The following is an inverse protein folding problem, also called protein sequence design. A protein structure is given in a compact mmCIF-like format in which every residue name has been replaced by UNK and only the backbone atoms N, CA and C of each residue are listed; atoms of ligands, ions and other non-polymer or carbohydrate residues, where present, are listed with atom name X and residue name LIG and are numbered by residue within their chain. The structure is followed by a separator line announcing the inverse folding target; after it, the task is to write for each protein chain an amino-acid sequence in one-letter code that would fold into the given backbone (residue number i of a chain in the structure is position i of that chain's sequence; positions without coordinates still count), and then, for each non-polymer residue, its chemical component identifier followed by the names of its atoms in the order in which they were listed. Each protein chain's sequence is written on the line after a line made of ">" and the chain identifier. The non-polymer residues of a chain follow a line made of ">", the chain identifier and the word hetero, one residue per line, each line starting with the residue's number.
data_IF_475975043918
#
_entry.id   IF_475975043918
#
_cell.length_a   1.000
_cell.length_b   1.000
_cell.length_c   1.000
_cell.angle_alpha   90.00
_cell.angle_beta   90.00
_cell.angle_gamma   90.00
#
_symmetry.space_group_name_H-M   'P 1'
#
loop_
_entity.id
_entity.type
_entity.pdbx_description
1 polymer ?
#
# COMPACT_ATOMS: atom_id res chain seq x y z
N UNK A 1 -21.37 21.10 -70.19
CA UNK A 1 -21.69 19.57 -69.57
C UNK A 1 -20.42 19.82 -68.50
N UNK A 2 -20.60 19.81 -67.39
CA UNK A 2 -20.20 20.01 -65.66
C UNK A 2 -20.14 18.51 -65.19
N UNK A 3 -19.10 17.88 -65.00
CA UNK A 3 -19.10 16.40 -64.13
C UNK A 3 -18.66 17.38 -62.61
N UNK A 4 -19.43 16.53 -61.68
CA UNK A 4 -19.39 16.80 -60.52
C UNK A 4 -18.45 15.69 -59.69
N UNK A 5 -17.21 16.51 -59.13
CA UNK A 5 -16.94 15.61 -58.83
C UNK A 5 -16.83 15.06 -57.10
N UNK A 6 -17.16 13.96 -56.46
CA UNK A 6 -17.47 13.50 -55.33
C UNK A 6 -16.53 13.38 -54.49
N UNK A 7 -16.56 14.20 -53.55
CA UNK A 7 -15.42 14.31 -52.26
C UNK A 7 -16.08 13.12 -51.19
N UNK A 8 -15.16 12.29 -50.86
CA UNK A 8 -14.91 10.86 -49.84
C UNK A 8 -14.56 12.13 -48.81
N UNK A 9 -15.29 12.14 -47.97
CA UNK A 9 -15.60 12.42 -46.10
C UNK A 9 -15.18 11.01 -45.63
N UNK A 10 -13.78 10.72 -45.17
CA UNK A 10 -13.47 9.87 -44.57
C UNK A 10 -13.33 10.37 -43.15
N UNK A 11 -14.53 10.08 -42.02
CA UNK A 11 -15.10 10.23 -41.53
C UNK A 11 -14.27 8.70 -40.04
N UNK A 12 -13.04 9.66 -39.24
CA UNK A 12 -12.17 8.43 -38.70
C UNK A 12 -12.86 8.30 -37.02
N UNK A 13 -13.97 7.30 -37.11
CA UNK A 13 -14.66 6.96 -35.78
C UNK A 13 -13.05 6.81 -34.66
N UNK A 14 -12.67 7.53 -34.05
CA UNK A 14 -11.88 7.64 -32.72
C UNK A 14 -12.72 6.43 -31.92
N UNK A 15 -12.04 5.36 -31.82
CA UNK A 15 -12.98 3.93 -31.26
C UNK A 15 -12.07 4.82 -29.32
N UNK A 16 -12.50 5.11 -28.28
CA UNK A 16 -12.31 5.51 -27.33
C UNK A 16 -13.00 4.09 -26.80
N UNK A 17 -10.92 3.52 -26.59
CA UNK A 17 -11.12 2.23 -25.84
C UNK A 17 -11.26 2.65 -24.45
N UNK A 18 -11.71 2.50 -23.24
CA UNK A 18 -12.26 2.58 -21.63
C UNK A 18 -10.48 1.80 -21.14
N UNK A 19 -9.83 2.61 -20.85
CA UNK A 19 -8.97 2.60 -20.01
C UNK A 19 -9.28 2.00 -18.36
N UNK A 20 -9.99 0.48 -18.86
CA UNK A 20 -10.34 -0.02 -17.69
C UNK A 20 -9.05 -0.54 -16.48
N UNK A 21 -9.20 0.34 -15.31
CA UNK A 21 -7.95 0.26 -14.36
C UNK A 21 -7.91 -1.19 -14.45
N UNK A 22 -7.30 -1.92 -14.79
CA UNK A 22 -7.00 -3.41 -14.62
C UNK A 22 -6.93 -3.56 -13.20
N UNK A 23 -7.46 -3.97 -12.37
CA UNK A 23 -6.86 -4.98 -11.04
C UNK A 23 -5.41 -4.67 -10.95
N UNK A 24 -4.70 -4.25 -9.20
CA UNK A 24 -3.25 -4.46 -9.43
C UNK A 24 -2.91 -5.60 -8.55
N UNK A 25 -1.86 -5.92 -9.56
CA UNK A 25 -1.22 -7.62 -8.29
C UNK A 25 0.11 -6.60 -7.49
N UNK A 26 -0.44 -6.58 -6.66
CA UNK A 26 1.11 -5.72 -6.07
C UNK A 26 1.77 -6.53 -5.00
N UNK A 27 3.16 -6.73 -4.22
CA UNK A 27 4.03 -7.18 -3.38
C UNK A 27 4.18 -5.93 -2.46
N UNK A 28 4.18 -5.95 -1.35
CA UNK A 28 4.86 -4.47 -0.37
C UNK A 28 6.30 -5.32 -0.30
N UNK A 29 7.23 -4.42 -0.27
CA UNK A 29 8.45 -4.35 0.19
C UNK A 29 8.91 -3.77 1.14
N UNK A 30 9.23 -4.11 2.46
CA UNK A 30 9.48 -3.22 3.87
C UNK A 30 11.02 -3.49 3.75
N UNK A 31 11.81 -2.43 3.67
CA UNK A 31 13.22 -2.20 4.09
C UNK A 31 13.56 -2.29 5.41
N UNK A 32 14.86 -2.69 4.81
CA UNK A 32 15.66 -3.02 6.28
C UNK A 32 17.07 -2.57 6.08
N UNK A 33 17.65 -2.04 7.59
CA UNK A 33 19.18 -1.60 7.08
C UNK A 33 19.98 -2.75 6.61
N UNK A 34 19.59 -3.67 7.36
CA UNK A 34 20.07 -5.09 6.83
C UNK A 34 20.27 -5.57 5.25
N UNK A 35 18.88 -5.13 4.44
CA UNK A 35 19.07 -5.39 3.37
C UNK A 35 20.33 -4.35 2.51
N UNK A 36 20.94 -3.59 3.13
CA UNK A 36 21.86 -3.69 2.16
C UNK A 36 23.13 -4.21 1.94
N UNK A 37 23.55 -5.32 2.96
CA UNK A 37 24.32 -6.40 2.60
C UNK A 37 24.04 -7.53 1.65
N UNK A 38 22.96 -7.46 1.23
CA UNK A 38 22.70 -8.30 -0.15
C UNK A 38 23.10 -7.38 -1.27
N UNK A 39 23.64 -8.36 -2.17
CA UNK A 39 24.40 -8.19 -2.94
C UNK A 39 24.21 -7.47 -4.27
N UNK A 40 24.40 -6.78 -5.13
CA UNK A 40 24.03 -5.60 -6.09
C UNK A 40 23.08 -6.15 -6.94
N UNK A 41 24.09 -7.25 -7.83
CA UNK A 41 23.30 -8.29 -8.74
C UNK A 41 22.47 -8.91 -8.52
N UNK A 42 21.64 -9.36 -7.20
CA UNK A 42 20.76 -10.02 -6.61
C UNK A 42 19.53 -9.05 -6.33
N UNK A 43 19.00 -8.00 -6.17
CA UNK A 43 18.48 -7.13 -6.48
C UNK A 43 17.50 -7.01 -7.84
N UNK A 44 18.29 -7.34 -9.15
CA UNK A 44 17.63 -6.96 -10.64
C UNK A 44 16.74 -7.84 -10.85
N UNK A 45 17.87 -9.35 -10.47
CA UNK A 45 17.40 -10.67 -10.35
C UNK A 45 16.17 -11.10 -9.31
N UNK A 46 16.02 -10.32 -8.16
CA UNK A 46 14.65 -10.43 -7.59
C UNK A 46 13.45 -9.97 -8.24
N UNK A 47 13.43 -8.50 -8.25
CA UNK A 47 12.73 -8.07 -9.21
C UNK A 47 12.06 -8.57 -10.27
N UNK A 48 13.01 -8.65 -11.78
CA UNK A 48 12.89 -9.90 -12.45
C UNK A 48 11.52 -11.20 -12.26
N UNK A 49 11.96 -11.89 -10.98
CA UNK A 49 11.41 -12.73 -10.60
C UNK A 49 10.40 -12.52 -10.13
N UNK A 50 9.85 -11.66 -9.43
CA UNK A 50 8.45 -10.66 -8.96
C UNK A 50 7.53 -10.73 -10.36
N UNK A 51 8.26 -9.86 -11.04
CA UNK A 51 7.86 -9.70 -12.64
C UNK A 51 7.26 -10.82 -13.08
N UNK A 52 7.73 -11.78 -13.31
CA UNK A 52 7.39 -13.37 -13.97
C UNK A 52 6.04 -13.86 -13.07
N UNK A 53 6.06 -13.53 -11.41
CA UNK A 53 5.41 -14.31 -10.81
C UNK A 53 4.08 -13.65 -11.05
N UNK A 54 3.80 -12.11 -12.10
CA UNK A 54 2.84 -12.17 -12.05
C UNK A 54 2.59 -10.40 -11.36
N UNK A 55 3.53 -10.30 -10.74
CA UNK A 55 3.67 -9.03 -9.90
C UNK A 55 3.40 -7.76 -10.62
N UNK A 56 2.37 -6.74 -10.75
CA UNK A 56 3.10 -5.62 -11.85
C UNK A 56 3.31 -4.20 -10.99
N UNK A 57 3.58 -4.38 -9.66
CA UNK A 57 3.49 -3.32 -9.01
C UNK A 57 4.10 -3.51 -7.53
N UNK A 58 5.23 -2.74 -7.05
CA UNK A 58 6.27 -2.83 -5.73
C UNK A 58 5.01 -1.56 -4.63
N UNK A 59 5.11 -1.93 -4.05
CA UNK A 59 4.61 -1.12 -2.90
C UNK A 59 5.93 -0.99 -1.96
N UNK A 60 6.73 0.06 -1.65
CA UNK A 60 7.59 0.50 -0.68
C UNK A 60 6.74 0.86 0.51
N UNK A 61 7.10 0.35 1.50
CA UNK A 61 6.38 0.42 2.55
C UNK A 61 6.46 1.49 3.04
N UNK A 62 7.41 2.20 3.60
CA UNK A 62 8.23 3.42 3.81
C UNK A 62 9.56 3.72 3.64
N UNK A 63 9.87 4.57 2.66
CA UNK A 63 10.86 5.59 2.00
C UNK A 63 12.01 5.94 3.28
N UNK A 64 11.18 6.18 4.62
CA UNK A 64 11.59 6.64 5.93
C UNK A 64 11.11 6.04 6.61
N UNK A 65 11.96 5.31 7.88
CA UNK A 65 11.39 4.77 9.13
C UNK A 65 12.24 5.43 10.22
N UNK A 66 11.65 6.12 11.12
CA UNK A 66 12.33 7.03 12.25
C UNK A 66 13.70 7.97 11.67
N UNK A 67 14.59 7.35 11.84
CA UNK A 67 15.55 7.69 11.06
C UNK A 67 16.58 6.71 10.37
N UNK A 68 15.90 5.50 9.80
CA UNK A 68 16.22 5.03 8.96
C UNK A 68 16.64 4.91 7.54
N UNK A 69 16.81 5.20 6.40
CA UNK A 69 16.74 5.33 5.16
C UNK A 69 16.41 7.82 4.99
N UNK A 70 16.67 7.99 6.47
CA UNK A 70 16.82 9.63 5.69
C UNK A 70 18.27 10.22 5.73
N UNK A 71 19.16 9.27 6.49
CA UNK A 71 20.66 9.60 6.03
C UNK A 71 21.11 9.77 4.01
N UNK A 72 22.10 10.48 3.52
CA UNK A 72 22.14 10.55 1.82
C UNK A 72 22.46 9.17 1.48
N UNK A 73 23.42 8.08 2.22
CA UNK A 73 24.08 7.11 1.58
C UNK A 73 22.69 5.84 1.62
N UNK A 74 22.10 5.52 2.86
CA UNK A 74 20.95 4.87 2.76
C UNK A 74 19.58 5.59 1.79
N UNK A 75 19.23 6.64 1.48
CA UNK A 75 18.79 7.05 0.52
C UNK A 75 18.75 7.16 -0.88
N UNK A 76 20.30 6.92 -0.90
CA UNK A 76 20.79 6.46 -2.36
C UNK A 76 20.69 5.00 -2.50
N UNK A 77 20.73 4.30 -1.89
CA UNK A 77 20.91 2.72 -1.53
C UNK A 77 19.18 2.59 -2.33
N UNK A 78 18.16 3.01 -1.31
CA UNK A 78 17.03 3.01 -1.29
C UNK A 78 16.71 3.07 -2.74
N UNK A 79 16.55 4.28 -3.54
CA UNK A 79 16.65 4.71 -4.50
C UNK A 79 16.88 3.94 -5.50
N UNK A 80 18.38 3.57 -5.72
CA UNK A 80 18.92 2.68 -6.59
C UNK A 80 18.09 1.16 -6.25
N UNK A 81 17.38 0.95 -5.32
CA UNK A 81 16.57 -0.56 -5.41
C UNK A 81 15.28 -0.44 -6.29
N UNK A 82 14.54 0.83 -5.78
CA UNK A 82 13.25 1.54 -6.56
C UNK A 82 13.81 1.51 -8.18
N UNK A 83 14.63 2.24 -8.28
CA UNK A 83 15.27 2.18 -10.31
C UNK A 83 15.12 0.82 -10.73
N UNK A 84 15.80 -0.18 -9.93
CA UNK A 84 15.99 -1.51 -10.79
C UNK A 84 14.44 -2.01 -10.49
N UNK A 85 13.76 -2.33 -9.40
CA UNK A 85 12.32 -2.45 -9.46
C UNK A 85 11.82 -1.95 -10.87
N UNK A 86 11.55 -0.78 -10.66
CA UNK A 86 10.70 0.06 -12.47
C UNK A 86 11.74 -0.74 -13.46
N UNK A 87 13.23 -1.02 -13.86
CA UNK A 87 13.44 -1.18 -14.93
C UNK A 87 13.28 -3.03 -15.26
N UNK A 88 12.70 -3.39 -14.20
CA UNK A 88 11.83 -4.83 -14.12
C UNK A 88 10.52 -4.66 -14.79
N UNK A 89 10.22 -3.41 -14.99
CA UNK A 89 8.89 -2.97 -15.32
C UNK A 89 7.62 -3.32 -14.27
N UNK A 90 7.99 -3.12 -13.19
CA UNK A 90 7.38 -3.00 -11.71
C UNK A 90 6.83 -1.40 -11.93
N UNK A 91 5.48 -0.97 -11.44
CA UNK A 91 5.06 0.10 -11.60
C UNK A 91 5.47 0.33 -9.74
N UNK A 92 5.67 1.09 -9.35
CA UNK A 92 5.82 2.22 -7.72
C UNK A 92 5.20 2.85 -7.40
N UNK A 93 4.70 2.44 -5.74
CA UNK A 93 3.54 2.72 -4.97
C UNK A 93 4.79 3.10 -3.99
N UNK A 94 5.27 4.60 -3.59
CA UNK A 94 6.15 4.92 -2.67
C UNK A 94 5.43 5.23 -1.29
N UNK A 95 5.70 4.41 -0.29
CA UNK A 95 5.41 4.85 1.25
C UNK A 95 6.32 5.96 1.28
N UNK A 96 5.46 6.42 2.74
CA UNK A 96 6.24 7.83 3.15
C UNK A 96 7.23 8.24 4.26
N UNK A 97 6.88 8.70 5.11
CA UNK A 97 7.62 8.42 6.28
C UNK A 97 6.78 7.41 7.63
N UNK A 98 7.30 6.57 8.04
CA UNK A 98 6.75 6.28 8.88
C UNK A 98 7.19 6.41 10.55
N UNK A 99 6.41 6.72 11.32
CA UNK A 99 6.65 6.79 12.99
C UNK A 99 7.40 5.58 13.45
N UNK A 100 8.20 5.20 14.08
CA UNK A 100 7.93 3.84 14.84
C UNK A 100 7.70 4.13 16.30
N UNK A 101 6.65 5.20 16.82
CA UNK A 101 5.98 5.50 17.50
C UNK A 101 4.92 5.53 17.69
N UNK A 102 4.04 5.12 16.57
CA UNK A 102 2.37 5.85 16.13
C UNK A 102 1.64 5.13 16.62
N UNK A 103 1.74 3.68 16.75
CA UNK A 103 0.50 3.26 18.29
C UNK A 103 0.74 3.46 19.39
N UNK A 104 2.36 3.60 19.90
CA UNK A 104 2.38 4.58 21.24
C UNK A 104 1.85 5.66 21.41
N UNK A 105 1.97 6.59 20.17
CA UNK A 105 1.25 7.66 20.39
C UNK A 105 -0.79 7.83 19.99
N UNK A 106 -0.64 6.78 19.32
CA UNK A 106 -2.37 6.87 19.45
C UNK A 106 -2.77 6.80 20.77
N UNK A 107 -2.25 5.89 21.62
CA UNK A 107 -2.68 5.44 23.00
C UNK A 107 -3.01 6.41 23.79
N UNK A 108 -1.57 7.36 23.73
CA UNK A 108 -0.89 8.67 24.29
C UNK A 108 -1.57 10.02 24.70
N UNK A 109 -2.17 10.08 23.12
CA UNK A 109 -2.29 11.47 22.62
C UNK A 109 -4.14 11.26 22.07
N UNK A 110 -4.83 12.23 22.79
CA UNK A 110 -5.59 12.38 22.72
C UNK A 110 -6.42 14.25 22.29
N UNK A 111 -7.52 14.33 21.83
CA UNK A 111 -7.67 15.71 21.29
C UNK A 111 -6.83 16.49 20.32
N UNK A 112 -6.58 18.22 20.83
CA UNK A 112 -5.84 18.66 20.36
C UNK A 112 -4.25 18.41 19.76
N UNK A 113 -3.88 17.69 21.23
CA UNK A 113 -2.55 16.39 21.08
C UNK A 113 -2.33 15.99 19.70
N UNK A 114 -3.65 14.99 19.64
CA UNK A 114 -3.56 13.79 18.35
C UNK A 114 -3.53 15.08 17.17
N UNK A 115 -4.44 15.86 17.02
CA UNK A 115 -4.53 16.55 15.62
C UNK A 115 -3.35 17.19 15.37
N UNK A 116 -2.43 18.31 16.90
CA UNK A 116 -0.38 18.55 16.12
C UNK A 116 -0.18 17.53 16.01
N UNK A 117 -0.09 16.18 16.50
CA UNK A 117 1.11 14.65 15.97
C UNK A 117 0.69 14.57 14.53
N UNK A 118 -0.61 14.45 14.23
CA UNK A 118 -0.86 13.85 12.63
C UNK A 118 -0.43 14.86 11.56
N UNK A 119 -0.85 16.18 11.80
CA UNK A 119 -0.26 17.86 11.18
C UNK A 119 1.32 17.54 11.36
N UNK A 120 2.20 17.19 12.26
CA UNK A 120 3.45 17.02 12.27
C UNK A 120 3.95 15.92 11.58
N UNK A 121 3.10 14.81 11.25
CA UNK A 121 3.33 13.38 10.31
C UNK A 121 2.50 14.39 8.85
N UNK A 122 1.95 14.49 8.61
CA UNK A 122 1.38 15.12 7.47
C UNK A 122 2.68 16.26 6.65
N UNK A 123 3.47 17.01 7.60
CA UNK A 123 4.77 18.05 7.20
C UNK A 123 5.60 16.92 6.99
N UNK A 124 6.30 16.09 7.52
CA UNK A 124 7.11 15.22 7.35
C UNK A 124 7.07 14.12 5.91
N UNK A 125 5.64 13.55 6.05
CA UNK A 125 5.36 13.21 4.56
C UNK A 125 5.47 14.06 3.44
N UNK A 126 4.88 15.21 3.43
CA UNK A 126 5.13 15.76 2.20
C UNK A 126 6.71 16.73 2.15
N UNK A 127 7.78 16.63 2.91
CA UNK A 127 8.93 16.36 3.09
C UNK A 127 10.05 15.22 2.61
N UNK A 128 9.18 14.18 2.67
CA UNK A 128 9.47 13.01 1.96
C UNK A 128 9.08 12.83 0.85
N UNK A 129 7.64 13.46 0.55
CA UNK A 129 7.09 13.35 -1.31
C UNK A 129 8.24 14.23 -1.76
N UNK A 130 8.29 15.09 -1.60
CA UNK A 130 9.13 16.30 -2.38
C UNK A 130 10.55 15.64 -2.73
N UNK A 131 11.03 15.19 -1.87
CA UNK A 131 12.37 15.00 -1.85
C UNK A 131 12.77 13.24 -2.88
N UNK A 132 11.67 12.59 -2.83
CA UNK A 132 11.20 11.52 -3.71
C UNK A 132 11.03 12.18 -5.28
N UNK A 133 9.90 12.40 -5.06
CA UNK A 133 9.90 13.14 -6.21
C UNK A 133 10.75 13.96 -6.87
N UNK A 134 11.84 14.87 -6.66
CA UNK A 134 12.82 15.29 -7.54
C UNK A 134 13.60 14.28 -7.71
N UNK A 135 13.91 13.35 -6.86
CA UNK A 135 14.68 12.42 -7.35
C UNK A 135 14.82 11.53 -8.10
N UNK A 136 13.21 10.62 -8.59
CA UNK A 136 12.76 9.84 -8.89
C UNK A 136 12.04 10.11 -10.48
N UNK A 137 11.54 11.69 -10.49
CA UNK A 137 10.74 11.92 -11.43
C UNK A 137 9.08 11.76 -10.88
N UNK A 138 8.73 12.66 -10.92
CA UNK A 138 6.72 12.60 -10.97
C UNK A 138 5.89 11.60 -11.70
N UNK A 139 6.43 11.33 -13.11
CA UNK A 139 6.41 10.17 -13.92
C UNK A 139 6.96 9.38 -13.81
N UNK A 140 7.78 8.59 -12.39
CA UNK A 140 7.98 7.30 -12.23
C UNK A 140 7.09 7.02 -10.86
N UNK A 141 6.46 7.22 -10.18
CA UNK A 141 5.33 7.26 -9.21
C UNK A 141 4.29 6.86 -9.68
N UNK A 142 3.75 5.81 -9.53
CA UNK A 142 2.04 5.40 -9.45
C UNK A 142 1.09 5.74 -8.68
N UNK A 143 1.90 5.81 -7.27
CA UNK A 143 0.82 5.95 -6.04
C UNK A 143 2.01 6.46 -4.70
N UNK A 144 1.03 6.78 -3.97
CA UNK A 144 1.46 6.98 -2.29
C UNK A 144 0.99 6.23 -1.90
N UNK A 145 1.94 6.06 -0.59
CA UNK A 145 1.38 4.87 0.57
C UNK A 145 1.81 5.82 1.98
N UNK A 146 0.15 6.09 2.60
CA UNK A 146 1.35 6.43 4.16
C UNK A 146 1.22 5.11 5.03
N UNK A 147 2.20 4.93 5.48
CA UNK A 147 3.07 3.92 6.10
C UNK A 147 2.12 4.09 7.80
N UNK A 148 1.26 4.59 7.80
CA UNK A 148 0.31 4.01 9.30
C UNK A 148 -0.66 3.07 9.04
N UNK A 149 -1.08 2.51 9.87
CA UNK A 149 -2.07 1.25 10.20
C UNK A 149 -3.80 1.96 10.72
N UNK A 150 -4.98 2.00 10.35
CA UNK A 150 -5.92 1.92 10.42
C UNK A 150 -6.54 1.14 11.05
N UNK A 151 -6.71 0.98 12.33
CA UNK A 151 -7.66 0.45 13.38
C UNK A 151 -8.58 -0.13 13.64
N UNK A 152 -9.75 -0.76 14.16
CA UNK A 152 -10.41 -1.23 14.74
C UNK A 152 -10.86 -0.76 16.00
N UNK A 153 -9.82 -0.65 16.52
CA UNK A 153 -9.54 -0.30 18.38
C UNK A 153 -9.92 1.31 18.19
N UNK A 154 -8.78 2.21 18.53
CA UNK A 154 -8.83 3.85 18.16
C UNK A 154 -9.81 4.30 17.29
N UNK A 155 -9.88 3.92 16.02
CA UNK A 155 -10.89 4.87 15.41
C UNK A 155 -12.20 4.08 15.46
N UNK A 156 -13.15 3.35 16.36
CA UNK A 156 -13.79 3.07 16.50
C UNK A 156 -14.78 4.31 17.58
N UNK A 157 -14.25 5.45 18.10
CA UNK A 157 -14.16 6.67 18.50
C UNK A 157 -14.93 7.89 17.06
N UNK A 158 -16.05 8.02 17.41
CA UNK A 158 -16.36 9.47 16.45
C UNK A 158 -15.38 10.26 16.47
N UNK A 159 -15.06 11.05 17.28
CA UNK A 159 -14.18 11.82 17.61
C UNK A 159 -13.28 11.51 17.01
N UNK A 160 -11.99 10.83 17.24
CA UNK A 160 -11.39 10.11 16.35
C UNK A 160 -11.35 9.94 14.96
N UNK A 161 -12.58 9.48 14.78
CA UNK A 161 -13.15 9.01 13.03
C UNK A 161 -12.53 10.69 12.41
N UNK A 162 -13.39 11.75 13.18
CA UNK A 162 -13.20 12.87 12.44
C UNK A 162 -11.83 13.43 12.60
N UNK A 163 -11.01 13.36 13.23
CA UNK A 163 -9.55 13.68 13.48
C UNK A 163 -8.84 13.08 12.08
N UNK A 164 -9.39 11.72 12.25
CA UNK A 164 -8.63 10.61 11.00
C UNK A 164 -8.72 11.58 9.31
N UNK A 165 -10.11 11.56 9.39
CA UNK A 165 -10.55 12.07 8.27
C UNK A 165 -9.99 13.81 7.98
N UNK A 166 -9.68 14.54 8.54
CA UNK A 166 -9.23 15.82 8.55
C UNK A 166 -7.96 15.82 8.43
N UNK A 167 -6.81 14.60 8.69
CA UNK A 167 -5.75 14.40 8.42
C UNK A 167 -5.50 13.87 6.84
N UNK A 168 -6.19 13.09 6.77
CA UNK A 168 -6.32 12.14 5.56
C UNK A 168 -6.44 13.29 4.10
N UNK A 169 -7.80 13.86 4.60
CA UNK A 169 -8.46 14.88 3.44
C UNK A 169 -6.53 16.42 3.65
N UNK A 170 -5.69 16.53 4.52
CA UNK A 170 -4.69 17.21 4.66
C UNK A 170 -3.56 16.90 3.63
N UNK A 171 -3.33 15.49 3.90
CA UNK A 171 -2.14 14.40 3.11
C UNK A 171 -2.57 14.47 2.14
N UNK A 172 -3.58 14.47 1.41
CA UNK A 172 -4.85 14.12 0.12
C UNK A 172 -3.72 15.35 -0.39
N UNK A 173 -4.21 16.85 -0.23
CA UNK A 173 -4.17 18.17 -0.74
C UNK A 173 -2.91 18.41 -1.05
N UNK A 174 -1.56 17.82 0.27
CA UNK A 174 -0.57 18.35 0.59
C UNK A 174 -0.05 17.42 -1.09
N UNK A 175 -0.14 16.15 -1.23
CA UNK A 175 0.36 15.39 -1.48
C UNK A 175 0.50 15.22 -3.44
N UNK A 176 -1.47 15.51 -3.40
CA UNK A 176 -1.61 16.62 -5.02
C UNK A 176 -0.90 17.54 -5.38
N UNK A 177 -0.50 18.72 -4.24
CA UNK A 177 0.61 19.61 -4.98
C UNK A 177 1.42 19.41 -4.93
N UNK A 178 2.34 18.59 -4.77
CA UNK A 178 3.70 17.50 -5.02
C UNK A 178 3.48 17.20 -6.44
N UNK A 179 2.53 15.32 -6.40
CA UNK A 179 2.39 14.96 -7.40
C UNK A 179 1.15 14.11 -7.44
N UNK A 180 0.22 14.74 -8.67
CA UNK A 180 -0.90 13.94 -8.38
C UNK A 180 -0.98 12.81 -8.87
N UNK A 181 -1.47 11.73 -7.23
CA UNK A 181 -1.44 10.29 -7.66
C UNK A 181 -2.48 9.61 -6.73
N UNK A 182 -3.23 8.14 -6.65
CA UNK A 182 -3.46 7.76 -6.06
C UNK A 182 -2.68 7.65 -4.61
N UNK A 183 -3.51 7.86 -3.07
CA UNK A 183 -3.04 7.54 -2.02
C UNK A 183 -3.41 6.38 -1.55
N UNK A 184 -2.65 5.56 -1.20
CA UNK A 184 -3.18 4.44 -0.34
C UNK A 184 -2.91 4.33 1.29
N UNK A 185 -3.69 4.03 2.27
CA UNK A 185 -3.34 3.14 3.40
C UNK A 185 -3.73 1.97 3.55
N UNK A 186 -3.16 0.87 4.32
CA UNK A 186 -3.64 -0.19 5.39
C UNK A 186 -4.83 -0.05 6.21
N UNK A 187 -5.57 -1.03 6.62
CA UNK A 187 -6.62 -0.78 7.63
C UNK A 187 -6.36 -2.76 7.93
N UNK A 188 -6.83 -2.52 8.82
CA UNK A 188 -7.12 -4.13 9.94
C UNK A 188 -7.94 -4.32 10.82
N UNK A 189 -8.46 -5.11 11.17
CA UNK A 189 -9.68 -5.47 12.35
C UNK A 189 -8.89 -6.31 13.19
N UNK A 190 -9.71 -6.39 14.58
CA UNK A 190 -9.35 -7.01 15.85
C UNK A 190 -10.64 -7.19 16.12
N UNK A 191 -11.41 -7.39 16.16
CA UNK A 191 -12.57 -7.57 16.61
C UNK A 191 -13.35 -6.48 17.38
N UNK A 192 -13.15 -5.42 17.55
CA UNK A 192 -13.62 -4.06 18.26
C UNK A 192 -14.23 -3.41 17.38
N UNK A 193 -14.46 -3.45 16.51
CA UNK A 193 -16.01 -3.35 15.73
C UNK A 193 -16.62 -4.06 15.33
N UNK A 194 -18.08 -4.24 15.13
CA UNK A 194 -18.77 -5.22 14.04
C UNK A 194 -18.00 -5.34 12.99
N UNK A 195 -18.41 -6.53 11.67
CA UNK A 195 -17.89 -6.50 10.82
C UNK A 195 -18.67 -4.99 9.82
N UNK A 196 -20.05 -4.74 10.00
CA UNK A 196 -20.52 -3.35 9.24
C UNK A 196 -19.88 -2.15 9.92
N UNK A 197 -19.80 -2.06 10.88
CA UNK A 197 -19.09 -0.89 11.47
C UNK A 197 -17.79 -0.66 10.85
N UNK A 198 -16.86 -1.67 10.91
CA UNK A 198 -15.84 -2.00 10.43
C UNK A 198 -15.50 -1.26 9.50
N UNK A 199 -16.54 -1.57 7.80
CA UNK A 199 -16.82 -1.52 6.62
C UNK A 199 -17.05 -0.18 6.51
N UNK A 200 -17.86 0.56 7.76
CA UNK A 200 -18.37 1.93 7.46
C UNK A 200 -17.14 3.37 7.76
N UNK A 201 -16.19 2.36 8.86
CA UNK A 201 -14.77 2.96 9.25
C UNK A 201 -14.31 3.16 8.02
N UNK A 202 -13.41 1.95 6.91
CA UNK A 202 -13.43 1.99 5.70
C UNK A 202 -13.68 2.77 4.38
N UNK A 203 -15.16 2.88 4.50
CA UNK A 203 -15.76 3.62 3.72
C UNK A 203 -15.66 5.40 4.15
N UNK A 204 -15.33 5.55 5.55
CA UNK A 204 -14.92 6.87 6.07
C UNK A 204 -14.31 7.41 5.59
N UNK A 205 -12.66 6.55 5.74
CA UNK A 205 -11.51 6.77 4.78
C UNK A 205 -11.70 7.17 3.28
N UNK A 206 -12.08 6.02 3.05
CA UNK A 206 -12.35 6.35 1.16
C UNK A 206 -12.61 7.72 0.78
N UNK A 207 -13.71 8.38 1.59
CA UNK A 207 -14.48 9.92 1.52
C UNK A 207 -13.47 10.71 1.63
N UNK A 208 -12.40 10.46 2.16
CA UNK A 208 -11.35 11.51 2.54
C UNK A 208 -10.43 11.59 0.70
N UNK A 209 -10.57 10.85 0.03
CA UNK A 209 -10.02 10.34 -1.32
C UNK A 209 -8.79 9.47 -1.23
N UNK A 210 -8.65 9.20 -0.34
CA UNK A 210 -7.35 8.63 0.15
C UNK A 210 -8.36 6.70 0.46
N UNK A 211 -7.45 5.68 -0.65
CA UNK A 211 -7.85 4.12 -0.82
C UNK A 211 -7.30 3.66 0.30
N UNK A 212 -8.35 2.28 0.54
CA UNK A 212 -8.12 1.65 1.73
C UNK A 212 -7.33 0.07 1.40
N UNK A 213 -6.39 -0.33 1.67
CA UNK A 213 -6.55 -1.65 1.24
C UNK A 213 -6.90 -2.64 2.93
N UNK A 214 -7.27 -3.66 3.09
CA UNK A 214 -7.75 -3.86 4.16
C UNK A 214 -6.58 -5.22 4.60
N UNK A 215 -6.12 -5.72 5.87
CA UNK A 215 -5.26 -6.61 6.03
C UNK A 215 -6.02 -8.14 6.31
N UNK A 216 -6.03 -9.43 5.66
CA UNK A 216 -6.68 -10.53 5.86
C UNK A 216 -6.19 -11.03 6.76
N UNK A 217 -5.54 -10.12 8.19
CA UNK A 217 -4.91 -10.93 9.13
C UNK A 217 -4.94 -12.29 9.14
N UNK A 218 -4.74 -13.14 8.29
CA UNK A 218 -4.03 -14.52 8.43
C UNK A 218 -2.85 -14.83 8.96
N UNK A 219 -2.05 -14.00 9.23
CA UNK A 219 -0.46 -13.74 9.31
C UNK A 219 -0.48 -14.28 10.85
N UNK A 220 -1.10 -12.76 11.76
CA UNK A 220 -1.33 -12.52 13.07
C UNK A 220 -2.38 -13.75 13.53
N UNK A 221 -3.31 -13.98 12.55
CA UNK A 221 -4.36 -14.90 13.64
C UNK A 221 -4.55 -14.51 14.86
N UNK A 222 -4.92 -13.18 15.21
CA UNK A 222 -5.80 -12.49 16.05
C UNK A 222 -7.48 -12.78 16.21
N UNK A 223 -7.76 -13.29 15.29
CA UNK A 223 -8.92 -13.45 14.60
C UNK A 223 -9.09 -15.10 14.37
N UNK A 224 -10.21 -16.03 14.76
CA UNK A 224 -10.39 -16.88 13.45
C UNK A 224 -10.93 -17.05 12.38
N UNK A 225 -10.82 -17.78 11.54
CA UNK A 225 -11.04 -17.57 10.43
C UNK A 225 -12.32 -17.26 9.55
N UNK A 226 -13.29 -17.91 10.47
CA UNK A 226 -14.39 -17.50 10.35
C UNK A 226 -14.94 -16.05 10.92
N UNK A 227 -14.70 -15.87 11.48
CA UNK A 227 -14.69 -14.63 12.01
C UNK A 227 -13.92 -13.38 11.14
N UNK A 228 -12.98 -13.51 10.58
CA UNK A 228 -11.75 -12.64 9.54
C UNK A 228 -12.95 -12.63 8.18
N UNK A 229 -13.45 -13.54 8.05
CA UNK A 229 -14.24 -13.89 6.54
C UNK A 229 -15.51 -13.01 6.87
N UNK A 230 -15.68 -12.39 8.22
CA UNK A 230 -17.37 -11.84 7.99
C UNK A 230 -16.91 -10.35 7.71
N UNK A 231 -15.38 -9.89 8.54
CA UNK A 231 -14.95 -8.58 8.10
C UNK A 231 -14.41 -8.36 6.57
N UNK A 232 -13.67 -9.59 6.15
CA UNK A 232 -13.55 -9.34 4.74
C UNK A 232 -14.47 -9.39 4.36
N UNK A 233 -15.81 -9.71 4.07
CA UNK A 233 -16.63 -9.61 3.17
C UNK A 233 -17.33 -8.37 3.12
N UNK A 234 -17.07 -7.67 4.78
CA UNK A 234 -18.19 -6.75 4.84
C UNK A 234 -17.34 -5.58 3.99
N UNK A 235 -16.23 -5.50 4.16
CA UNK A 235 -15.39 -4.42 3.59
C UNK A 235 -15.42 -4.45 1.63
N UNK A 236 -15.54 -5.81 1.32
CA UNK A 236 -15.58 -6.20 -0.26
C UNK A 236 -17.01 -6.36 -0.62
N UNK A 237 -17.77 -5.73 0.09
CA UNK A 237 -18.94 -5.61 -0.55
C UNK A 237 -19.07 -5.03 -1.82
N UNK A 238 -19.15 -5.50 -3.11
CA UNK A 238 -19.24 -4.85 -4.66
C UNK A 238 -19.93 -3.85 -5.24
N UNK A 239 -20.85 -3.68 -4.10
CA UNK A 239 -22.05 -3.05 -4.46
C UNK A 239 -21.95 -1.84 -3.43
N UNK A 240 -21.33 -1.51 -3.17
CA UNK A 240 -21.14 -0.19 -2.29
C UNK A 240 -19.28 -0.20 -1.97
N UNK A 241 -18.59 -0.69 -2.99
CA UNK A 241 -17.19 -0.77 -2.97
C UNK A 241 -16.59 -0.34 -2.06
N UNK A 242 -16.12 -0.75 -0.28
CA UNK A 242 -15.97 0.11 1.30
C UNK A 242 -14.47 0.16 0.83
N UNK A 243 -13.53 -1.38 0.50
CA UNK A 243 -12.23 -1.65 0.10
C UNK A 243 -11.76 -1.35 -1.07
N UNK A 244 -10.34 -0.51 -1.55
CA UNK A 244 -9.84 -0.92 -3.27
C UNK A 244 -9.09 -2.00 -3.24
N UNK A 245 -8.95 -2.71 -2.38
CA UNK A 245 -8.54 -4.09 -2.88
C UNK A 245 -7.72 -4.95 -0.66
N UNK A 246 -7.44 -6.10 -0.73
CA UNK A 246 -6.72 -6.84 0.07
C UNK A 246 -5.43 -6.65 0.34
N UNK A 247 -4.84 -6.94 1.18
CA UNK A 247 -3.32 -7.43 1.64
C UNK A 247 -3.55 -8.93 2.40
N UNK A 248 -2.95 -9.45 1.33
CA UNK A 248 -2.87 -11.18 1.92
C UNK A 248 -1.45 -11.18 2.65
N UNK A 249 -1.20 -12.05 3.73
CA UNK A 249 -0.05 -12.17 4.27
C UNK A 249 0.45 -13.58 4.13
N UNK A 250 1.54 -13.23 4.03
CA UNK A 250 2.50 -14.63 3.44
C UNK A 250 3.54 -14.91 4.35
N UNK A 251 2.97 -14.74 5.85
CA UNK A 251 3.76 -14.64 6.87
C UNK A 251 2.73 -15.49 7.78
N UNK A 252 3.59 -15.93 8.94
CA UNK A 252 2.38 -16.62 10.25
C UNK A 252 3.81 -15.98 11.65
N UNK A 253 3.01 -15.34 12.39
CA UNK A 253 3.50 -14.55 13.16
C UNK A 253 3.59 -15.78 13.89
N UNK A 254 4.85 -15.86 14.97
CA UNK A 254 5.29 -17.21 15.80
C UNK A 254 6.00 -16.26 16.80
N UNK A 255 6.27 -15.27 17.61
CA UNK A 255 6.14 -14.34 18.70
C UNK A 255 4.87 -14.17 19.45
N UNK A 256 5.19 -13.53 20.61
CA UNK A 256 4.00 -12.74 21.54
C UNK A 256 3.60 -11.47 21.00
N UNK A 257 2.90 -11.03 21.39
CA UNK A 257 2.29 -9.32 20.95
C UNK A 257 3.13 -8.53 21.87
N UNK A 258 4.12 -8.50 22.66
CA UNK A 258 5.26 -7.94 23.31
C UNK A 258 6.65 -8.55 22.11
N UNK A 259 6.91 -9.06 21.28
CA UNK A 259 7.86 -9.71 20.41
C UNK A 259 7.25 -9.76 18.80
N UNK A 260 7.41 -9.19 18.44
CA UNK A 260 6.77 -9.61 16.94
C UNK A 260 7.58 -10.64 16.35
N UNK A 261 7.36 -11.65 15.59
CA UNK A 261 8.33 -12.57 15.22
C UNK A 261 7.62 -13.04 13.87
N UNK A 262 8.09 -13.18 12.71
CA UNK A 262 7.37 -14.19 11.93
C UNK A 262 8.30 -14.69 10.95
N UNK A 263 7.39 -16.19 10.21
CA UNK A 263 8.42 -16.67 9.30
C UNK A 263 7.51 -16.75 8.07
N UNK A 264 7.80 -17.29 7.00
CA UNK A 264 7.51 -17.10 6.11
C UNK A 264 6.50 -18.73 6.27
N UNK A 265 5.46 -18.22 5.09
CA UNK A 265 4.61 -19.62 4.93
C UNK A 265 5.43 -20.76 4.29
N UNK A 266 5.07 -21.92 4.12
CA UNK A 266 5.30 -23.36 3.56
C UNK A 266 5.01 -23.19 2.03
N UNK A 267 5.37 -23.59 1.27
CA UNK A 267 5.16 -23.44 -0.36
C UNK A 267 4.18 -23.45 -0.73
N UNK A 268 3.59 -24.64 -0.09
CA UNK A 268 2.04 -25.00 -0.62
C UNK A 268 1.11 -23.66 0.20
N UNK A 269 1.09 -23.28 0.91
CA UNK A 269 0.61 -22.22 1.96
C UNK A 269 0.66 -21.12 1.24
N UNK A 270 1.81 -20.73 0.47
CA UNK A 270 2.45 -19.56 -0.24
C UNK A 270 1.52 -19.45 -1.29
N UNK A 271 1.57 -20.91 -1.83
CA UNK A 271 0.75 -20.82 -3.44
C UNK A 271 -0.45 -20.86 -3.24
N UNK A 272 -1.52 -21.06 -2.26
CA UNK A 272 -2.60 -21.09 -1.96
C UNK A 272 -2.87 -19.96 -1.56
N UNK A 273 -2.08 -18.95 -1.13
CA UNK A 273 -2.38 -17.59 -0.73
C UNK A 273 -2.37 -16.25 -2.32
N UNK A 274 -0.91 -16.57 -2.79
CA UNK A 274 -0.88 -16.25 -3.74
C UNK A 274 -1.90 -16.47 -4.91
N UNK A 275 -2.59 -17.13 -5.10
CA UNK A 275 -3.98 -17.36 -5.91
C UNK A 275 -5.35 -16.81 -5.60
N UNK A 276 -5.34 -15.99 -4.34
CA UNK A 276 -6.12 -15.29 -3.88
C UNK A 276 -6.12 -14.06 -4.97
N UNK A 277 -7.92 -13.88 -4.89
CA UNK A 277 -7.33 -12.24 -5.52
C UNK A 277 -8.75 -11.58 -4.94
N UNK A 278 -8.84 -10.18 -4.74
CA UNK A 278 -9.86 -9.13 -4.25
C UNK A 278 -10.84 -9.21 -4.81
N UNK A 279 -12.30 -9.41 -4.25
CA UNK A 279 -13.47 -9.25 -5.15
C UNK A 279 -13.72 -7.89 -5.52
N UNK A 280 -14.55 -7.53 -6.39
CA UNK A 280 -14.72 -6.67 -7.12
C UNK A 280 -13.78 -5.72 -7.62
N UNK A 281 -12.56 -7.01 -8.67
CA UNK A 281 -11.37 -6.30 -9.62
C UNK A 281 -11.03 -5.54 -8.30
N UNK A 282 -10.35 -5.68 -7.49
CA UNK A 282 -10.16 -4.70 -6.60
C UNK A 282 -9.07 -4.95 -6.57
N UNK A 283 -7.89 -4.58 -5.84
CA UNK A 283 -6.29 -4.61 -5.60
C UNK A 283 -5.72 -5.89 -5.16
N UNK A 284 -5.03 -6.64 -5.25
CA UNK A 284 -4.65 -7.78 -4.46
C UNK A 284 -3.17 -7.69 -4.29
N UNK A 285 -3.09 -7.49 -3.10
CA UNK A 285 -1.78 -6.91 -2.60
C UNK A 285 -1.29 -8.09 -1.57
N UNK A 286 0.15 -8.13 -1.64
CA UNK A 286 0.96 -9.24 -0.68
C UNK A 286 1.68 -8.56 -0.07
N UNK A 287 1.74 -9.35 1.37
CA UNK A 287 2.76 -8.56 2.35
C UNK A 287 3.50 -10.27 2.72
N UNK A 288 5.11 -10.00 2.84
CA UNK A 288 5.38 -9.15 2.20
C UNK A 288 6.66 -9.53 0.99
N UNK A 289 7.72 -9.04 0.50
CA UNK A 289 8.82 -9.61 -0.52
C UNK A 289 9.69 -10.63 0.24
N UNK A 290 9.90 -10.22 1.25
CA UNK A 290 10.86 -11.04 2.34
C UNK A 290 10.30 -12.61 2.06
N UNK A 291 8.81 -12.98 2.07
CA UNK A 291 8.77 -13.80 2.56
C UNK A 291 8.09 -14.77 1.02
N UNK A 292 8.08 -14.24 -0.12
CA UNK A 292 7.87 -14.67 -0.97
C UNK A 292 8.81 -15.93 -1.64
N UNK A 293 9.03 -16.83 -2.23
CA UNK A 293 10.10 -18.27 -2.49
C UNK A 293 10.99 -17.56 -2.81
N UNK A 294 10.68 -16.49 -4.13
CA UNK A 294 11.83 -16.29 -4.97
C UNK A 294 12.76 -14.94 -4.00
N UNK A 295 12.57 -14.78 -2.54
CA UNK A 295 13.02 -14.21 -1.97
C UNK A 295 14.29 -14.78 -0.79
N UNK A 296 13.84 -15.65 -1.15
CA UNK A 296 14.47 -17.29 -0.05
C UNK A 296 16.02 -17.22 -0.44
N UNK A 297 16.58 -16.88 0.79
CA UNK A 297 17.90 -17.04 0.86
C UNK A 297 18.93 -15.65 0.17
N UNK A 298 17.69 -14.97 -0.18
CA UNK A 298 18.29 -13.19 -0.90
C UNK A 298 17.89 -12.71 1.13
N UNK A 299 16.94 -12.22 0.98
CA UNK A 299 15.79 -11.74 2.25
C UNK A 299 15.78 -11.79 3.25
N UNK A 300 15.93 -13.66 3.16
CA UNK A 300 15.19 -14.28 4.53
C UNK A 300 16.77 -14.43 4.79
N UNK A 301 17.51 -14.05 5.84
CA UNK A 301 18.85 -13.85 6.23
C UNK A 301 19.10 -13.94 8.01
#
# INVERSE_FOLDING_TARGET
>A
MVRPTLRWLAAMLLVIVPLWASATTAIIYQPQRRDRDVAQDQWPRLFAAVRQQGFDTLVVQWTQYGDAFAAPDEHAWLLQRVREARAAGLRIVLGLGSDPAFFKMQDQKKGPDMTDYLRTLARRNAEVAHRWAGDLGGGAIAGWYLPMEIDDVRWNDPKARAQLHDYLVDEQRQLDGIVSRPIYVTSFFAGHMTPDRYADLVQDVQRSGVRTWVQDGAGTQRLEQGARQLYMAAAGRCAQAHAQGFVYELFRQTGSDKSFTATALSPVDASAVLAQRAPCDGDSVFFELRYLPAAAGILQR
#
